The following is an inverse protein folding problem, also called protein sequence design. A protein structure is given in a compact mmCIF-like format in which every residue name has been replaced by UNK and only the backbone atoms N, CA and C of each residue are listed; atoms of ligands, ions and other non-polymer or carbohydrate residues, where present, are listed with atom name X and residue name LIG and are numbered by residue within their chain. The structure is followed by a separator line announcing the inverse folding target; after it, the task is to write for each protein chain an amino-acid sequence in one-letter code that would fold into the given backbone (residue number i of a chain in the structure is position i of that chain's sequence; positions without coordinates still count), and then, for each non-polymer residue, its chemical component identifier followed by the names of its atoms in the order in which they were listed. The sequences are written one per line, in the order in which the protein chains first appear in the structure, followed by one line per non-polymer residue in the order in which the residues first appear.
data_IF_781976486811
#
_entry.id   IF_781976486811
#
_cell.length_a   1.000
_cell.length_b   1.000
_cell.length_c   1.000
_cell.angle_alpha   90.00
_cell.angle_beta   90.00
_cell.angle_gamma   90.00
#
_symmetry.space_group_name_H-M   'P 1'
#
loop_
_entity.id
_entity.type
_entity.pdbx_description
1 polymer ?
#
# COMPACT_ATOMS: atom_id res chain seq x y z
N UNK A 1 -2.23 0.13 24.10
CA UNK A 1 -1.91 0.79 23.15
C UNK A 1 -0.76 1.52 23.04
N UNK A 2 0.77 1.29 22.89
CA UNK A 2 1.66 2.34 23.08
C UNK A 2 1.65 3.32 22.19
N UNK A 3 2.22 4.89 22.10
CA UNK A 3 2.04 6.33 21.65
C UNK A 3 2.53 5.48 19.77
N UNK A 4 3.65 4.63 20.11
CA UNK A 4 4.60 4.36 18.86
C UNK A 4 3.51 3.80 18.18
N UNK A 5 2.87 2.92 18.77
CA UNK A 5 1.76 1.69 17.91
C UNK A 5 0.64 2.78 17.07
N UNK A 6 0.29 3.60 17.35
CA UNK A 6 -0.46 4.65 17.39
C UNK A 6 0.01 5.66 16.09
N UNK A 7 1.11 6.10 16.62
CA UNK A 7 1.97 6.93 15.42
C UNK A 7 2.11 5.83 14.04
N UNK A 8 2.59 4.32 14.43
CA UNK A 8 2.79 3.54 12.59
C UNK A 8 1.29 3.70 12.49
N UNK A 9 0.21 3.40 13.07
CA UNK A 9 -0.78 2.91 12.68
C UNK A 9 -1.86 3.87 11.90
N UNK A 10 -1.79 5.15 12.17
CA UNK A 10 -1.55 6.53 11.17
C UNK A 10 -0.94 6.74 10.00
N UNK A 11 0.43 6.45 10.34
CA UNK A 11 1.28 6.59 8.86
C UNK A 11 0.84 5.43 7.99
N UNK A 12 0.61 4.35 8.46
CA UNK A 12 -0.34 2.90 7.27
C UNK A 12 -1.68 3.86 6.74
N UNK A 13 -2.34 3.88 7.78
CA UNK A 13 -3.88 4.90 7.08
C UNK A 13 -3.51 6.36 5.99
N UNK A 14 -2.47 6.88 6.64
CA UNK A 14 -2.22 7.82 5.49
C UNK A 14 -1.34 7.30 4.37
N UNK A 15 -0.58 6.31 4.61
CA UNK A 15 -0.12 5.83 3.18
C UNK A 15 -1.31 5.21 1.87
N UNK A 16 -1.89 5.01 2.83
CA UNK A 16 -3.50 4.06 2.13
C UNK A 16 -4.43 5.19 1.49
N UNK A 17 -4.55 6.07 2.19
CA UNK A 17 -5.17 7.45 1.38
C UNK A 17 -4.09 7.84 0.41
N UNK A 18 -2.85 7.80 0.21
CA UNK A 18 -2.41 7.87 -0.82
C UNK A 18 -2.31 7.22 -2.16
N UNK A 19 -2.18 6.39 -1.28
CA UNK A 19 -2.84 4.92 -2.53
C UNK A 19 -4.21 4.78 -3.03
N UNK A 20 -5.14 5.65 -1.80
CA UNK A 20 -6.20 5.45 -2.92
C UNK A 20 -6.60 6.56 -3.77
N UNK A 21 -5.96 8.14 -3.50
CA UNK A 21 -5.85 9.25 -4.49
C UNK A 21 -4.78 8.63 -5.70
N UNK A 22 -3.98 8.24 -5.67
CA UNK A 22 -3.36 8.16 -6.64
C UNK A 22 -3.94 7.23 -7.72
N UNK A 23 -4.69 5.77 -6.94
CA UNK A 23 -5.82 4.81 -7.76
C UNK A 23 -6.39 5.66 -8.51
N UNK A 24 -7.45 6.80 -7.88
CA UNK A 24 -8.69 7.50 -8.16
C UNK A 24 -8.15 8.60 -9.61
N UNK A 25 -6.96 9.16 -9.43
CA UNK A 25 -6.23 9.73 -10.59
C UNK A 25 -5.89 9.27 -11.61
N UNK A 26 -5.00 7.98 -11.81
CA UNK A 26 -5.14 7.03 -12.62
C UNK A 26 -5.86 6.28 -13.24
N UNK A 27 -7.63 6.02 -12.73
CA UNK A 27 -8.82 5.85 -13.35
C UNK A 27 -9.10 6.79 -14.16
N UNK A 28 -9.25 8.16 -13.51
CA UNK A 28 -9.28 9.89 -14.37
C UNK A 28 -8.36 9.73 -15.75
N UNK A 29 -7.34 9.67 -15.72
CA UNK A 29 -6.83 9.72 -16.46
C UNK A 29 -6.66 8.63 -17.75
N UNK A 30 -7.04 7.36 -17.22
CA UNK A 30 -7.79 6.23 -18.38
C UNK A 30 -8.45 6.84 -18.77
N UNK A 31 -9.84 7.70 -18.28
CA UNK A 31 -11.15 8.13 -18.76
C UNK A 31 -10.80 9.22 -19.86
N UNK A 32 -9.66 9.94 -19.33
CA UNK A 32 -9.05 11.16 -20.19
C UNK A 32 -8.40 10.38 -21.54
N UNK A 33 -7.76 9.35 -21.45
CA UNK A 33 -6.76 8.45 -22.47
C UNK A 33 -7.67 7.87 -23.50
N UNK A 34 -9.11 7.23 -23.05
CA UNK A 34 -9.60 6.62 -23.85
C UNK A 34 -10.95 7.92 -24.68
N UNK A 35 -11.18 8.93 -24.22
CA UNK A 35 -11.90 9.86 -24.69
C UNK A 35 -11.18 10.55 -25.41
N UNK A 36 -9.47 11.06 -25.52
CA UNK A 36 -9.33 12.06 -26.09
C UNK A 36 -7.91 11.73 -26.54
N UNK A 37 -8.02 10.52 -26.72
CA UNK A 37 -6.88 9.28 -27.41
C UNK A 37 -5.37 9.15 -26.70
N UNK A 38 -4.53 8.57 -26.73
CA UNK A 38 -3.42 8.23 -26.24
C UNK A 38 -2.33 9.34 -26.52
N UNK A 39 -1.95 9.57 -25.63
CA UNK A 39 -0.59 10.37 -25.97
C UNK A 39 0.69 9.86 -24.46
N UNK A 40 2.09 10.21 -25.24
CA UNK A 40 3.34 9.40 -23.90
C UNK A 40 2.88 10.54 -22.40
N UNK A 41 2.65 11.47 -22.49
CA UNK A 41 2.10 12.07 -21.22
C UNK A 41 1.38 10.92 -20.08
N UNK A 42 -0.05 10.92 -20.96
CA UNK A 42 -1.03 10.26 -20.48
C UNK A 42 -0.83 8.61 -20.26
N UNK A 43 -0.58 8.27 -20.76
CA UNK A 43 0.12 6.78 -20.37
C UNK A 43 1.76 6.81 -19.42
N UNK A 44 2.54 7.64 -19.30
CA UNK A 44 3.22 7.54 -18.21
C UNK A 44 2.26 8.02 -17.01
N UNK A 45 1.54 8.99 -16.97
CA UNK A 45 0.87 9.68 -15.82
C UNK A 45 0.37 8.35 -15.37
N UNK A 46 -0.57 7.25 -16.49
CA UNK A 46 -1.28 6.48 -15.99
C UNK A 46 -0.52 5.07 -15.19
N UNK A 47 0.97 5.06 -15.78
CA UNK A 47 2.01 3.78 -15.51
C UNK A 47 2.56 4.42 -13.83
N UNK A 48 2.90 5.54 -13.69
CA UNK A 48 2.97 6.28 -12.31
C UNK A 48 2.37 6.24 -11.19
N UNK A 49 0.92 6.85 -11.65
CA UNK A 49 -0.72 6.65 -10.72
C UNK A 49 -0.36 5.10 -10.09
N UNK A 50 -0.67 4.51 -11.19
CA UNK A 50 -1.44 2.94 -10.43
C UNK A 50 0.19 2.26 -9.39
N UNK A 51 1.46 2.43 -10.51
CA UNK A 51 2.46 2.21 -10.03
C UNK A 51 2.90 2.73 -8.40
N UNK A 52 2.97 3.69 -8.15
CA UNK A 52 2.46 4.33 -6.78
C UNK A 52 0.90 4.03 -5.82
N UNK A 53 0.27 3.88 -6.49
CA UNK A 53 -1.18 3.23 -5.54
C UNK A 53 -0.82 2.02 -5.01
N UNK A 54 -0.05 0.96 -5.78
CA UNK A 54 0.62 -0.45 -5.34
C UNK A 54 1.22 -0.15 -4.57
N UNK A 55 2.60 0.54 -4.24
CA UNK A 55 3.45 0.80 -3.48
C UNK A 55 2.91 1.17 -2.28
N UNK A 56 2.14 2.51 -2.25
CA UNK A 56 1.59 2.73 -0.90
C UNK A 56 0.76 1.95 -0.03
N UNK A 57 -0.05 1.55 -1.30
CA UNK A 57 -1.12 0.25 -0.69
C UNK A 57 -0.55 -0.40 -0.13
N UNK A 58 0.45 -1.22 -0.67
CA UNK A 58 1.46 -2.21 0.16
C UNK A 58 2.00 -1.87 1.59
N UNK A 59 2.84 -0.91 1.18
CA UNK A 59 3.65 -0.31 2.35
C UNK A 59 2.47 -0.01 3.71
N UNK A 60 1.53 0.57 3.50
CA UNK A 60 0.65 1.13 3.93
C UNK A 60 -0.03 -0.15 4.90
N UNK A 61 -0.69 -1.36 3.99
CA UNK A 61 -1.31 -2.42 4.47
C UNK A 61 0.34 -3.05 5.63
N UNK A 62 1.60 -3.41 5.02
CA UNK A 62 2.04 -3.70 5.82
C UNK A 62 2.60 -3.27 7.03
N UNK A 63 2.37 -1.99 7.28
CA UNK A 63 2.60 -1.20 8.74
C UNK A 63 1.16 -1.26 9.48
N UNK A 64 0.63 -1.60 9.22
CA UNK A 64 -0.68 -1.58 9.78
C UNK A 64 -0.84 -3.31 10.21
N UNK A 65 -0.08 -3.59 9.33
CA UNK A 65 0.01 -5.33 10.08
C UNK A 65 0.67 -5.55 10.74
N UNK A 66 2.32 -5.20 10.63
CA UNK A 66 3.36 -4.84 11.77
C UNK A 66 2.49 -3.91 12.97
N UNK A 67 2.17 -3.27 12.56
CA UNK A 67 1.43 -2.58 14.28
C UNK A 67 0.75 -3.33 15.02
N UNK A 68 0.07 -4.17 14.04
CA UNK A 68 -1.35 -5.44 14.83
C UNK A 68 -0.41 -6.70 14.70
N UNK A 69 1.16 -6.71 15.80
CA UNK A 69 1.10 -7.80 15.46
C UNK A 69 1.21 -8.59 14.56
N UNK A 70 0.52 -8.70 13.60
CA UNK A 70 0.37 -9.81 12.40
C UNK A 70 1.39 -10.34 11.42
N UNK A 71 2.64 -9.53 11.41
CA UNK A 71 3.92 -10.11 11.03
C UNK A 71 4.53 -10.87 12.12
N UNK A 72 4.90 -11.86 11.18
CA UNK A 72 5.89 -12.88 11.72
C UNK A 72 7.25 -11.88 12.37
N UNK A 73 7.64 -11.67 13.46
CA UNK A 73 9.10 -11.50 14.04
C UNK A 73 10.11 -11.81 13.36
N UNK A 74 11.08 -11.03 12.41
CA UNK A 74 11.94 -11.55 12.14
C UNK A 74 12.79 -12.36 13.02
N UNK A 75 12.94 -12.52 14.35
CA UNK A 75 13.83 -12.71 15.32
C UNK A 75 13.17 -14.30 15.78
N UNK A 76 11.52 -14.86 14.80
CA UNK A 76 11.46 -15.83 15.13
C UNK A 76 11.76 -16.57 14.56
N UNK A 77 12.19 -18.01 14.94
CA UNK A 77 12.57 -18.78 14.06
C UNK A 77 11.64 -19.49 13.49
N UNK A 78 11.15 -19.61 11.83
CA UNK A 78 10.05 -20.28 11.04
C UNK A 78 10.04 -21.33 12.07
N UNK A 79 10.61 -22.66 12.41
CA UNK A 79 10.57 -23.56 13.47
C UNK A 79 9.59 -23.14 14.45
N UNK A 80 10.17 -22.31 14.97
CA UNK A 80 8.84 -22.02 16.46
C UNK A 80 7.49 -21.56 15.96
N UNK A 81 7.32 -20.80 14.73
CA UNK A 81 6.07 -20.37 14.58
C UNK A 81 4.94 -21.54 13.87
N UNK A 82 5.40 -22.16 13.60
CA UNK A 82 4.99 -23.92 12.95
C UNK A 82 4.68 -24.58 14.22
N UNK A 83 5.47 -24.64 15.21
CA UNK A 83 5.38 -25.26 16.44
C UNK A 83 4.12 -25.58 16.85
N UNK A 84 3.12 -24.13 17.05
CA UNK A 84 1.99 -24.34 17.84
C UNK A 84 0.87 -25.06 17.16
N UNK A 85 0.66 -25.88 16.09
CA UNK A 85 0.10 -26.97 15.47
C UNK A 85 0.13 -28.38 15.97
N UNK A 86 0.03 -28.42 17.38
CA UNK A 86 -0.27 -29.47 18.00
C UNK A 86 -1.55 -29.06 18.63
#
# INVERSE_FOLDING_TARGET
MSLKSKVFGAFGYLLLLVALVTALWGVWVVGLTLSNGATEGRLLAVLSSFGSAVTFGFFGYFVRKFVAGQVLPIDVDKSVAYRAGR
#
